data_IF_289224338569
#
_entry.id   IF_289224338569
#
_cell.length_a   1.000
_cell.length_b   1.000
_cell.length_c   1.000
_cell.angle_alpha   90.00
_cell.angle_beta   90.00
_cell.angle_gamma   90.00
#
_symmetry.space_group_name_H-M   'P 1'
#
loop_
_entity.id
_entity.type
_entity.pdbx_description
1 polymer ?
#
# COMPACT_ATOMS: atom_id res chain seq x y z
N UNK A 1 8.37 -18.21 -11.33
CA UNK A 1 8.10 -18.90 -10.32
C UNK A 1 9.01 -18.61 -9.15
N UNK A 2 8.58 -18.45 -7.93
CA UNK A 2 9.75 -18.95 -6.60
C UNK A 2 10.16 -20.15 -6.13
N UNK A 3 11.87 -20.29 -6.16
CA UNK A 3 12.13 -21.49 -6.38
C UNK A 3 11.96 -21.76 -4.30
N UNK A 4 12.00 -22.80 -4.12
CA UNK A 4 11.72 -24.01 -2.98
C UNK A 4 12.43 -23.10 -1.68
N UNK A 5 13.51 -23.22 -2.34
CA UNK A 5 14.88 -22.65 -1.31
C UNK A 5 14.64 -21.06 -1.46
N UNK A 6 14.19 -20.45 -1.51
CA UNK A 6 13.65 -18.73 -1.26
C UNK A 6 12.17 -18.62 -0.72
N UNK A 7 11.44 -19.84 -1.02
CA UNK A 7 9.63 -19.34 -0.42
C UNK A 7 10.56 -20.01 1.40
N UNK A 8 11.10 -21.05 1.85
CA UNK A 8 11.84 -21.46 2.76
C UNK A 8 12.29 -19.90 4.17
N UNK A 9 13.48 -19.46 3.11
CA UNK A 9 14.02 -18.40 3.95
C UNK A 9 13.11 -16.94 3.88
N UNK A 10 12.10 -17.01 3.27
CA UNK A 10 10.88 -15.83 3.29
C UNK A 10 9.96 -16.17 4.44
N UNK A 11 9.77 -17.25 4.86
CA UNK A 11 9.01 -17.57 5.92
C UNK A 11 9.72 -17.24 7.31
N UNK A 12 11.10 -17.10 7.48
CA UNK A 12 11.77 -16.77 8.91
C UNK A 12 11.85 -15.22 8.93
N UNK A 13 11.04 -14.72 10.32
CA UNK A 13 10.72 -13.94 10.87
C UNK A 13 9.34 -13.47 9.96
N UNK A 14 9.15 -13.90 9.30
CA UNK A 14 7.52 -13.59 8.55
C UNK A 14 6.35 -13.83 9.88
N UNK A 15 4.88 -13.04 9.77
CA UNK A 15 4.14 -12.88 10.32
C UNK A 15 3.12 -14.03 10.18
N UNK A 16 2.23 -15.21 10.94
CA UNK A 16 1.69 -15.90 10.34
C UNK A 16 0.21 -15.55 11.33
N UNK A 17 -0.72 -14.86 10.37
CA UNK A 17 -2.20 -14.96 11.71
C UNK A 17 -2.50 -16.56 11.55
N UNK A 18 -3.03 -16.77 12.61
CA UNK A 18 -3.80 -18.19 13.36
C UNK A 18 -5.05 -18.10 14.28
N UNK A 19 -5.91 -19.06 13.82
CA UNK A 19 -7.06 -19.12 14.31
C UNK A 19 -7.95 -20.58 14.60
N UNK A 20 -8.43 -20.77 15.40
CA UNK A 20 -9.19 -21.93 15.62
C UNK A 20 -9.42 -22.42 17.38
N UNK A 21 -9.67 -23.60 17.62
CA UNK A 21 -9.91 -23.67 18.96
C UNK A 21 -8.47 -23.93 19.57
N UNK A 22 -8.62 -24.00 21.16
CA UNK A 22 -7.07 -24.24 21.78
C UNK A 22 -5.94 -24.99 21.20
N UNK A 23 -6.61 -26.12 20.60
CA UNK A 23 -5.92 -27.27 20.55
C UNK A 23 -5.31 -27.23 19.29
N UNK A 24 -5.95 -26.22 18.15
CA UNK A 24 -5.71 -25.67 17.06
C UNK A 24 -4.74 -24.71 17.02
N UNK A 25 -4.69 -24.05 18.48
CA UNK A 25 -4.06 -22.51 18.19
C UNK A 25 -2.29 -23.30 18.82
N UNK A 26 -2.60 -24.27 19.89
CA UNK A 26 -1.36 -24.53 19.64
C UNK A 26 -0.08 -25.10 19.25
N UNK A 27 -1.17 -26.23 18.43
CA UNK A 27 -0.39 -26.79 16.82
C UNK A 27 -0.21 -25.89 16.15
N UNK A 28 -0.77 -24.54 15.80
CA UNK A 28 -0.72 -23.58 14.75
C UNK A 28 0.43 -22.98 15.28
N UNK A 29 0.79 -22.42 16.46
CA UNK A 29 2.32 -21.87 16.93
C UNK A 29 3.18 -22.94 17.04
N UNK A 30 3.48 -24.32 17.56
CA UNK A 30 4.47 -25.09 16.96
C UNK A 30 4.76 -24.89 16.02
N UNK A 31 3.96 -24.91 14.83
CA UNK A 31 4.73 -25.09 13.68
C UNK A 31 4.84 -24.04 13.09
N UNK A 32 3.92 -22.34 13.35
CA UNK A 32 4.84 -21.44 13.11
C UNK A 32 6.26 -21.22 13.55
N UNK A 33 6.51 -21.82 14.82
CA UNK A 33 7.77 -21.74 15.40
C UNK A 33 8.81 -22.64 15.21
N UNK A 34 8.80 -23.87 14.52
CA UNK A 34 9.34 -24.61 13.56
C UNK A 34 10.14 -23.96 12.51
N UNK A 35 9.04 -23.46 11.88
CA UNK A 35 9.17 -22.48 10.99
C UNK A 35 10.09 -21.34 11.04
N UNK A 36 10.06 -21.02 12.25
CA UNK A 36 10.92 -19.47 12.64
C UNK A 36 10.23 -17.92 11.96
N UNK A 37 8.57 -18.61 12.09
CA UNK A 37 7.64 -17.09 11.74
C UNK A 37 7.02 -16.97 13.13
N UNK A 38 6.56 -15.69 13.09
CA UNK A 38 5.83 -14.92 13.96
C UNK A 38 4.92 -15.11 14.05
N UNK A 39 3.90 -16.16 15.08
CA UNK A 39 2.43 -16.49 15.00
C UNK A 39 1.54 -15.20 15.69
N UNK A 40 0.61 -15.02 15.20
CA UNK A 40 -0.02 -13.90 15.65
C UNK A 40 -1.92 -14.97 15.87
N UNK A 41 -2.59 -14.68 17.16
CA UNK A 41 -3.65 -15.28 16.70
C UNK A 41 -4.63 -14.22 16.40
N UNK A 42 -5.26 -14.59 15.85
CA UNK A 42 -6.84 -13.95 14.92
C UNK A 42 -7.65 -14.45 15.04
N UNK A 43 -9.08 -13.53 16.00
CA UNK A 43 -10.34 -13.91 15.87
C UNK A 43 -10.80 -14.26 14.71
N UNK A 44 -11.98 -15.02 14.86
CA UNK A 44 -12.34 -16.10 13.54
C UNK A 44 -13.68 -14.82 12.61
N UNK A 45 -14.07 -14.27 13.63
CA UNK A 45 -14.90 -13.19 12.76
C UNK A 45 -13.84 -11.63 11.94
N UNK A 46 -12.52 -11.88 12.94
CA UNK A 46 -11.57 -10.65 12.25
C UNK A 46 -10.79 -10.98 10.84
N UNK A 47 -11.18 -12.62 10.90
CA UNK A 47 -10.23 -13.04 9.58
C UNK A 47 -10.37 -12.24 8.37
N UNK A 48 -11.46 -11.97 7.76
CA UNK A 48 -11.79 -11.43 6.59
C UNK A 48 -11.40 -9.95 6.24
N UNK A 49 -11.21 -8.97 7.71
CA UNK A 49 -10.33 -7.74 7.36
C UNK A 49 -9.02 -7.98 7.61
N UNK A 50 -8.62 -9.17 8.42
CA UNK A 50 -7.26 -9.07 8.37
C UNK A 50 -6.68 -9.38 6.51
N UNK A 51 -7.18 -10.61 6.32
CA UNK A 51 -7.32 -10.59 4.88
C UNK A 51 -6.95 -9.86 4.26
N UNK A 52 -7.94 -9.30 3.99
CA UNK A 52 -8.18 -7.99 2.91
C UNK A 52 -7.17 -6.65 3.17
N UNK A 53 -6.53 -6.56 4.39
CA UNK A 53 -5.37 -6.08 4.81
C UNK A 53 -3.79 -6.65 3.72
N UNK A 54 -3.77 -7.63 4.00
CA UNK A 54 -2.67 -8.26 2.87
C UNK A 54 -2.68 -8.15 1.53
N UNK A 55 -4.45 -8.02 1.09
CA UNK A 55 -4.64 -7.65 -0.44
C UNK A 55 -4.34 -6.42 -0.72
N UNK A 56 -4.35 -5.21 -0.41
CA UNK A 56 -3.89 -3.80 -0.04
C UNK A 56 -2.60 -4.03 -0.40
N UNK A 57 -1.60 -4.91 0.82
CA UNK A 57 -0.28 -4.37 0.44
C UNK A 57 0.34 -5.27 -0.78
N UNK A 58 -0.18 -6.27 -0.87
CA UNK A 58 0.21 -7.29 -1.87
C UNK A 58 0.00 -6.98 -3.27
N UNK A 59 -1.18 -7.16 -3.47
CA UNK A 59 -2.08 -7.44 -4.80
C UNK A 59 -2.11 -5.92 -5.29
N UNK A 60 -2.50 -5.17 -4.23
CA UNK A 60 -3.44 -3.31 -5.20
C UNK A 60 -2.01 -2.55 -5.38
N UNK A 61 -1.07 -2.80 -4.29
CA UNK A 61 0.53 -2.45 -4.34
C UNK A 61 0.61 -2.71 -6.38
N UNK A 62 0.95 -4.06 -6.54
CA UNK A 62 1.15 -4.52 -8.19
C UNK A 62 0.39 -4.10 -9.10
N UNK A 63 -1.25 -3.42 -8.45
CA UNK A 63 -1.93 -2.87 -9.55
C UNK A 63 -1.81 -1.97 -9.73
N UNK A 64 -1.17 -1.21 -8.67
CA UNK A 64 -1.24 0.60 -9.00
C UNK A 64 0.14 0.89 -9.26
N UNK A 65 1.17 -0.36 -9.40
CA UNK A 65 2.43 0.08 -10.43
C UNK A 65 2.27 -0.32 -11.60
N UNK A 66 1.29 -1.14 -12.12
CA UNK A 66 0.94 -1.58 -13.26
C UNK A 66 0.28 0.01 -14.06
N UNK A 67 -1.12 0.44 -13.27
CA UNK A 67 -1.36 1.79 -13.38
C UNK A 67 -0.57 2.90 -13.68
N UNK A 68 0.43 3.35 -12.55
CA UNK A 68 1.65 3.86 -12.96
C UNK A 68 2.44 3.51 -14.23
N UNK A 69 2.83 2.87 -14.59
CA UNK A 69 3.68 2.24 -15.78
C UNK A 69 2.90 2.25 -17.14
N UNK A 70 1.94 2.12 -16.98
CA UNK A 70 0.51 2.30 -18.35
C UNK A 70 0.50 3.85 -18.52
N UNK A 71 0.37 4.74 -17.29
CA UNK A 71 0.81 5.99 -17.43
C UNK A 71 2.19 6.61 -18.12
N UNK A 72 2.88 6.12 -17.14
CA UNK A 72 4.61 6.56 -18.12
C UNK A 72 4.66 6.52 -19.29
N UNK A 73 3.89 4.67 -20.08
CA UNK A 73 4.37 4.87 -21.88
C UNK A 73 3.12 5.93 -21.97
N UNK A 74 1.90 6.55 -21.46
CA UNK A 74 0.98 7.04 -22.24
C UNK A 74 1.90 8.08 -22.04
N UNK A 75 2.51 9.09 -21.49
CA UNK A 75 3.74 9.95 -21.39
C UNK A 75 4.69 10.08 -22.41
N UNK A 76 4.61 8.72 -23.20
CA UNK A 76 5.55 8.46 -24.30
C UNK A 76 7.19 7.76 -23.75
N UNK A 77 7.13 7.71 -22.80
CA UNK A 77 8.49 6.46 -21.76
C UNK A 77 8.17 5.34 -22.56
N UNK A 78 9.63 5.11 -23.10
CA UNK A 78 9.81 3.48 -23.77
C UNK A 78 9.69 2.31 -22.79
N UNK A 79 8.72 1.27 -23.23
CA UNK A 79 8.21 0.19 -22.84
C UNK A 79 9.04 -0.65 -21.88
N UNK A 80 10.29 -0.46 -22.45
CA UNK A 80 11.34 -1.32 -21.60
C UNK A 80 11.81 -0.19 -20.65
N UNK A 81 11.71 0.17 -20.27
CA UNK A 81 12.00 1.69 -19.35
C UNK A 81 10.69 1.96 -18.19
N UNK A 82 9.43 1.98 -18.61
CA UNK A 82 8.20 1.98 -18.23
C UNK A 82 7.91 0.71 -17.02
N UNK A 83 8.32 -0.21 -17.55
CA UNK A 83 7.96 -1.25 -17.17
C UNK A 83 9.17 -1.24 -15.42
N UNK A 84 9.75 -0.61 -15.61
CA UNK A 84 11.21 -0.51 -14.33
C UNK A 84 11.26 1.48 -13.38
N UNK A 85 10.84 1.73 -14.30
CA UNK A 85 11.28 3.70 -14.10
C UNK A 85 10.57 3.98 -12.77
N UNK A 86 9.40 3.13 -12.21
CA UNK A 86 8.75 3.53 -10.76
C UNK A 86 9.81 2.34 -9.51
N UNK A 87 10.15 1.26 -10.08
CA UNK A 87 10.69 -0.02 -9.01
C UNK A 87 11.42 0.63 -8.21
N UNK A 88 12.68 1.88 -8.15
CA UNK A 88 13.50 2.34 -7.17
C UNK A 88 12.64 3.21 -6.28
N UNK A 89 11.05 4.07 -6.78
CA UNK A 89 10.24 4.47 -6.27
C UNK A 89 9.46 3.86 -5.00
N UNK A 90 9.36 3.24 -5.79
CA UNK A 90 8.47 2.18 -4.90
C UNK A 90 9.34 1.38 -3.88
N UNK A 91 10.33 1.07 -3.81
CA UNK A 91 11.76 0.69 -2.80
C UNK A 91 11.80 1.28 -1.85
N UNK A 92 11.80 2.72 -2.41
CA UNK A 92 11.93 4.09 -0.99
C UNK A 92 11.22 4.19 -0.19
N UNK A 93 9.74 4.09 -1.29
CA UNK A 93 8.42 3.80 0.10
C UNK A 93 8.76 2.80 0.55
N UNK A 94 9.02 1.61 0.64
CA UNK A 94 9.00 0.57 1.50
C UNK A 94 9.62 1.09 2.28
N UNK A 95 11.50 1.21 1.98
CA UNK A 95 12.37 1.72 3.21
C UNK A 95 11.63 3.19 3.79
N UNK A 96 10.97 3.88 3.56
CA UNK A 96 10.11 4.86 4.65
C UNK A 96 9.15 4.23 5.60
N UNK A 97 8.65 3.03 4.98
CA UNK A 97 7.61 2.70 6.02
C UNK A 97 8.16 1.92 6.77
N UNK A 98 9.39 0.94 6.42
CA UNK A 98 10.14 0.26 7.45
C UNK A 98 10.90 1.14 8.63
N UNK A 99 10.81 2.12 8.66
CA UNK A 99 11.90 3.26 8.93
C UNK A 99 10.86 3.85 9.98
N UNK A 100 9.69 4.49 9.34
CA UNK A 100 8.63 5.45 10.01
C UNK A 100 7.59 4.95 10.48
N UNK A 101 7.19 4.42 9.68
CA UNK A 101 5.44 4.07 9.84
C UNK A 101 4.79 4.71 8.68
N UNK A 102 3.58 4.54 8.49
CA UNK A 102 2.74 4.82 7.42
C UNK A 102 2.31 6.56 7.44
N UNK A 103 1.76 7.06 8.81
CA UNK A 103 1.87 8.31 8.75
C UNK A 103 2.68 9.59 8.06
N UNK A 104 3.79 8.96 8.62
CA UNK A 104 4.84 9.85 8.77
C UNK A 104 5.87 9.22 7.19
N UNK A 105 5.72 8.12 6.86
CA UNK A 105 6.26 7.91 5.39
C UNK A 105 5.58 8.56 3.99
N UNK A 106 4.62 9.00 4.35
CA UNK A 106 3.76 9.66 3.40
C UNK A 106 4.11 11.01 3.15
N UNK A 107 4.38 10.98 1.79
CA UNK A 107 5.13 12.68 0.93
C UNK A 107 3.98 12.54 0.04
N UNK A 108 4.27 13.85 -0.62
CA UNK A 108 3.66 14.40 -2.60
C UNK A 108 2.85 15.16 -2.25
N UNK A 109 1.90 15.48 -2.87
CA UNK A 109 1.16 16.70 -2.92
C UNK A 109 0.06 16.65 -1.59
N UNK A 110 -0.69 15.42 -1.25
CA UNK A 110 -1.71 15.29 -0.10
C UNK A 110 -0.57 15.34 0.76
N UNK A 111 0.51 15.49 1.05
CA UNK A 111 1.32 15.22 2.53
C UNK A 111 1.65 17.14 2.48
N UNK A 112 1.82 18.05 1.73
CA UNK A 112 1.57 19.10 1.78
C UNK A 112 1.01 19.83 1.64
N UNK A 113 -0.65 19.48 0.97
CA UNK A 113 -1.81 20.18 1.05
C UNK A 113 -1.74 21.16 -0.66
N UNK A 114 -0.55 20.65 -1.76
CA UNK A 114 -0.60 21.33 -2.96
C UNK A 114 -1.74 20.69 -3.53
N UNK A 115 -2.99 21.66 -3.64
CA UNK A 115 -3.66 21.49 -4.44
C UNK A 115 -4.18 21.20 -5.88
N UNK A 116 -2.64 22.28 -6.30
CA UNK A 116 -2.52 23.06 -7.30
C UNK A 116 -1.96 21.51 -8.39
N UNK A 117 -1.14 20.90 -7.73
CA UNK A 117 -0.41 19.14 -8.15
C UNK A 117 -1.37 18.70 -8.47
N UNK A 118 -2.25 18.31 -7.82
CA UNK A 118 -3.65 17.79 -7.49
C UNK A 118 -4.47 17.83 -8.41
N UNK A 119 -4.74 18.82 -8.86
CA UNK A 119 -5.49 19.58 -9.94
C UNK A 119 -5.02 19.61 -11.17
N UNK A 120 -3.45 19.38 -11.52
CA UNK A 120 -2.89 19.23 -12.62
C UNK A 120 -3.09 17.47 -12.77
N UNK A 121 -2.98 16.89 -12.31
CA UNK A 121 -2.57 15.22 -12.49
C UNK A 121 -4.17 14.71 -12.28
N UNK A 122 -5.21 15.44 -12.02
CA UNK A 122 -6.27 15.19 -12.47
C UNK A 122 -6.97 15.46 -13.72
N UNK A 123 -6.60 16.29 -14.34
CA UNK A 123 -6.29 16.77 -15.59
C UNK A 123 -5.62 15.93 -16.98
N UNK A 124 -4.64 15.28 -16.54
CA UNK A 124 -3.90 14.62 -16.94
C UNK A 124 -4.04 12.81 -17.20
N UNK A 125 -5.28 12.66 -16.24
CA UNK A 125 -6.05 11.35 -15.96
C UNK A 125 -6.80 10.86 -16.75
N UNK A 126 -7.22 9.83 -17.42
CA UNK A 126 -8.57 9.03 -17.82
C UNK A 126 -9.36 9.09 -16.91
N UNK A 127 -10.92 9.09 -17.11
CA UNK A 127 -11.71 8.83 -16.36
C UNK A 127 -11.76 7.75 -15.31
N UNK A 128 -11.22 6.22 -15.32
CA UNK A 128 -11.16 5.54 -14.90
C UNK A 128 -10.10 5.53 -13.70
N UNK A 129 -8.69 6.41 -14.36
CA UNK A 129 -7.21 7.01 -13.49
C UNK A 129 -7.92 8.01 -12.60
N UNK A 130 -9.24 8.78 -13.01
CA UNK A 130 -9.15 9.81 -11.89
C UNK A 130 -10.13 9.19 -10.41
N UNK A 131 -11.46 8.20 -10.61
CA UNK A 131 -11.94 7.73 -9.66
C UNK A 131 -11.29 6.97 -9.00
N UNK A 132 -9.95 6.36 -9.38
CA UNK A 132 -9.08 5.75 -8.67
C UNK A 132 -7.81 6.38 -7.81
N UNK A 133 -7.93 7.80 -8.49
CA UNK A 133 -6.67 8.32 -7.76
C UNK A 133 -7.17 9.40 -6.92
N UNK A 134 -8.67 9.92 -6.74
CA UNK A 134 -9.73 10.05 -5.85
C UNK A 134 -9.79 9.38 -4.46
N UNK A 135 -10.25 7.98 -4.65
CA UNK A 135 -10.32 6.99 -3.84
C UNK A 135 -9.21 6.83 -2.82
N UNK A 136 -7.51 6.87 -3.81
CA UNK A 136 -6.42 6.27 -3.01
C UNK A 136 -6.06 7.61 -2.71
N UNK A 137 -6.45 8.88 -3.18
CA UNK A 137 -5.84 10.19 -2.09
C UNK A 137 -6.60 10.59 -1.13
N UNK A 138 -7.97 9.80 -1.23
CA UNK A 138 -8.93 10.27 0.27
C UNK A 138 -7.77 9.51 1.23
N UNK A 139 -7.27 8.36 1.03
CA UNK A 139 -7.24 7.10 2.13
C UNK A 139 -5.59 8.26 2.81
N UNK A 140 -5.16 8.66 1.83
CA UNK A 140 -3.60 9.22 1.93
C UNK A 140 -4.08 10.54 2.90
N UNK A 141 -5.26 11.22 2.78
CA UNK A 141 -5.95 12.63 3.45
C UNK A 141 -5.67 12.05 4.93
N UNK A 142 -6.28 11.52 5.53
CA UNK A 142 -6.22 10.78 6.71
C UNK A 142 -4.74 10.37 7.06
N UNK A 143 -3.71 10.04 6.41
CA UNK A 143 -2.34 9.79 7.24
C UNK A 143 -1.73 10.93 6.92
N UNK A 144 -2.30 11.95 6.27
CA UNK A 144 -1.67 13.47 6.13
C UNK A 144 -1.73 13.98 6.93
N UNK A 145 -3.52 14.12 7.49
CA UNK A 145 -3.83 14.40 9.05
C UNK A 145 -2.92 14.08 10.33
N UNK A 146 -2.85 13.17 9.91
CA UNK A 146 -1.94 12.16 11.09
C UNK A 146 -0.64 12.77 11.35
N UNK A 147 -0.37 13.22 10.19
CA UNK A 147 1.44 13.30 10.13
C UNK A 147 1.49 15.11 10.02
N UNK A 148 0.03 15.38 10.65
CA UNK A 148 -0.05 17.11 11.37
C UNK A 148 -0.24 17.87 9.73
N UNK A 149 -1.07 17.67 8.87
CA UNK A 149 -1.22 18.94 7.92
C UNK A 149 -2.53 19.30 8.31
N UNK A 150 -2.54 20.88 8.24
CA UNK A 150 -3.67 21.30 8.93
C UNK A 150 -5.50 21.10 8.51
N UNK A 151 -6.12 21.22 9.55
CA UNK A 151 -7.43 21.00 8.54
C UNK A 151 -7.43 21.96 7.11
N UNK A 152 -7.42 23.27 7.23
CA UNK A 152 -7.96 24.01 6.30
C UNK A 152 -7.34 23.60 4.92
N UNK A 153 -5.89 22.82 4.87
CA UNK A 153 -5.15 22.47 4.19
C UNK A 153 -5.85 21.25 3.60
N UNK A 154 -6.29 20.41 4.05
CA UNK A 154 -7.00 18.51 3.96
C UNK A 154 -7.77 19.13 3.17
N UNK A 155 -9.03 20.54 3.47
CA UNK A 155 -10.27 20.61 3.16
C UNK A 155 -10.04 21.07 1.50
N UNK A 156 -8.61 22.23 1.24
CA UNK A 156 -8.78 22.95 -0.63
C UNK A 156 -8.15 21.43 -1.02
N UNK A 157 -7.36 20.32 -0.06
CA UNK A 157 -7.28 18.77 -0.97
C UNK A 157 -8.39 18.58 -1.27
N UNK A 158 -9.54 18.07 -0.59
CA UNK A 158 -10.86 17.49 -0.73
C UNK A 158 -11.49 17.79 -2.00
N UNK A 159 -11.33 19.04 -1.79
CA UNK A 159 -12.48 20.18 -2.69
C UNK A 159 -11.79 20.10 -3.79
N UNK A 160 -10.09 20.09 -4.60
CA UNK A 160 -9.40 19.74 -5.45
C UNK A 160 -9.47 18.18 -6.40
N UNK A 161 -9.69 17.27 -4.95
CA UNK A 161 -10.44 16.23 -5.84
C UNK A 161 -11.71 15.83 -5.63
N UNK A 162 -13.05 16.96 -5.50
CA UNK A 162 -13.86 16.81 -5.59
C UNK A 162 -14.74 15.80 -5.37
N UNK A 163 -16.06 15.21 -5.95
CA UNK A 163 -16.97 14.43 -5.87
C UNK A 163 -16.69 12.96 -6.52
N UNK A 164 -16.45 12.23 -5.96
CA UNK A 164 -16.36 10.82 -7.04
C UNK A 164 -17.34 10.40 -8.17
#
# INVERSE_FOLDING_TARGET
>A
MAEAATAAERLKGAYVGIEGDDRALVAAERLANTLRMIPVRIPAAAKPAYHAGAAFVANYTVALVGVAERLARAAGVPADIAARIYLPLLGGAVANLNALGPAASLTGAVRRGDEQTIKAHLKALSAEDRTLYRTVSRAAITLAREAGLSESAAERVEEALGKA
#
